data_IF_841313138435
#
_entry.id   IF_841313138435
#
_cell.length_a   1.000
_cell.length_b   1.000
_cell.length_c   1.000
_cell.angle_alpha   90.00
_cell.angle_beta   90.00
_cell.angle_gamma   90.00
#
_symmetry.space_group_name_H-M   'P 1'
#
loop_
_entity.id
_entity.type
_entity.pdbx_description
1 polymer ?
#
# COMPACT_ATOMS: atom_id res chain seq x y z
N UNK A 1 -17.16 47.10 -7.05
CA UNK A 1 -16.37 45.97 -7.91
C UNK A 1 -15.25 45.66 -7.43
N UNK A 2 -14.84 44.59 -5.85
CA UNK A 2 -13.39 44.63 -5.76
C UNK A 2 -14.10 42.42 -4.96
N UNK A 3 -13.76 42.15 -5.68
CA UNK A 3 -13.54 40.21 -5.73
C UNK A 3 -12.62 39.79 -5.48
N UNK A 4 -13.02 38.99 -4.15
CA UNK A 4 -11.89 37.78 -3.51
C UNK A 4 -10.58 37.87 -3.70
N UNK A 5 -9.49 38.36 -3.07
CA UNK A 5 -8.46 37.85 -3.00
C UNK A 5 -7.85 36.80 -1.35
N UNK A 6 -8.84 35.90 -1.31
CA UNK A 6 -8.61 34.75 -0.02
C UNK A 6 -8.63 33.35 -0.51
N UNK A 7 -8.60 32.86 -1.88
CA UNK A 7 -8.81 31.82 -2.09
C UNK A 7 -7.10 31.30 -2.49
N UNK A 8 -6.10 31.59 -1.96
CA UNK A 8 -4.68 31.26 -1.70
C UNK A 8 -4.09 30.58 -0.19
N UNK A 9 -4.38 29.33 -0.37
CA UNK A 9 -4.00 29.12 1.05
C UNK A 9 -4.58 27.89 1.87
N UNK A 10 -4.84 27.41 1.83
CA UNK A 10 -5.48 25.82 2.72
C UNK A 10 -5.25 24.78 2.19
N UNK A 11 -3.62 24.79 1.19
CA UNK A 11 -3.70 23.45 0.99
C UNK A 11 -2.23 22.90 1.05
N UNK A 12 -1.77 22.22 2.71
CA UNK A 12 -0.58 22.04 3.26
C UNK A 12 -0.99 21.15 4.38
N UNK A 13 -2.26 20.62 4.53
CA UNK A 13 -2.27 19.24 5.33
C UNK A 13 -1.26 18.14 4.71
N UNK A 14 0.02 18.42 5.95
CA UNK A 14 1.32 17.34 5.08
C UNK A 14 0.74 15.99 5.21
N UNK A 15 0.19 15.31 4.22
CA UNK A 15 -0.27 14.55 3.86
C UNK A 15 0.83 12.97 4.29
N UNK A 16 0.29 12.50 5.64
CA UNK A 16 1.27 11.67 6.46
C UNK A 16 1.55 10.48 5.85
N UNK A 17 2.41 9.90 5.67
CA UNK A 17 2.86 8.92 5.11
C UNK A 17 3.89 8.80 3.92
N UNK A 18 4.64 7.70 3.11
CA UNK A 18 5.71 7.92 2.27
C UNK A 18 5.59 8.52 0.83
N UNK A 19 6.47 8.64 -0.02
CA UNK A 19 6.04 9.36 -0.78
C UNK A 19 6.79 8.31 -2.11
N UNK A 20 5.82 7.72 -2.95
CA UNK A 20 6.07 6.81 -3.46
C UNK A 20 7.21 7.29 -4.89
N UNK A 21 7.35 8.25 -5.33
CA UNK A 21 8.05 8.83 -6.39
C UNK A 21 9.83 9.15 -5.62
N UNK A 22 10.07 9.13 -4.45
CA UNK A 22 11.35 9.02 -3.83
C UNK A 22 11.74 7.84 -3.09
N UNK A 23 10.14 6.95 -2.49
CA UNK A 23 10.93 5.56 -1.79
C UNK A 23 11.05 4.29 -3.18
N UNK A 24 10.22 4.60 -3.74
CA UNK A 24 10.38 3.42 -5.05
C UNK A 24 11.76 3.06 -5.64
N UNK A 25 12.21 4.41 -6.09
CA UNK A 25 13.73 4.52 -6.33
C UNK A 25 14.63 3.91 -5.38
N UNK A 26 14.99 4.73 -4.23
CA UNK A 26 15.34 3.76 -3.40
C UNK A 26 15.24 2.32 -3.17
N UNK A 27 14.20 2.11 -2.99
CA UNK A 27 13.96 0.44 -2.74
C UNK A 27 14.50 0.05 -3.64
N UNK A 28 14.40 0.25 -5.28
CA UNK A 28 14.87 -0.50 -6.45
C UNK A 28 16.74 -0.50 -6.43
N UNK A 29 17.20 0.57 -5.64
CA UNK A 29 18.86 0.37 -5.58
C UNK A 29 19.11 -0.45 -4.37
N UNK A 30 18.16 -0.69 -3.33
CA UNK A 30 17.96 -1.87 -2.35
C UNK A 30 18.20 -2.85 -2.63
N UNK A 31 17.51 -3.40 -3.70
CA UNK A 31 17.06 -4.40 -4.66
C UNK A 31 17.99 -4.83 -5.30
N UNK A 32 18.61 -4.19 -6.28
CA UNK A 32 19.91 -4.40 -6.97
C UNK A 32 21.00 -4.79 -5.80
N UNK A 33 21.05 -3.96 -4.94
CA UNK A 33 21.83 -4.51 -3.63
C UNK A 33 21.81 -5.36 -3.43
N UNK A 34 21.08 -6.00 -2.74
CA UNK A 34 20.12 -7.18 -1.95
C UNK A 34 20.70 -8.31 -3.38
N UNK A 35 20.30 -8.39 -4.58
CA UNK A 35 20.66 -9.26 -5.97
C UNK A 35 22.29 -9.18 -5.70
N UNK A 36 22.95 -8.30 -5.59
CA UNK A 36 24.58 -8.06 -6.03
C UNK A 36 25.49 -8.96 -4.90
N UNK A 37 24.96 -8.38 -3.32
CA UNK A 37 26.06 -8.69 -2.68
C UNK A 37 25.46 -9.43 -1.94
N UNK A 38 23.95 -9.93 -1.52
CA UNK A 38 22.93 -10.59 -0.86
C UNK A 38 23.65 -12.42 -1.42
N UNK A 39 22.68 -11.89 -2.20
CA UNK A 39 22.03 -13.62 -3.04
C UNK A 39 23.53 -13.80 -4.39
N UNK A 40 24.30 -12.69 -5.08
CA UNK A 40 25.69 -12.84 -5.19
C UNK A 40 26.73 -13.00 -4.46
N UNK A 41 26.34 -13.39 -3.35
CA UNK A 41 27.44 -13.66 -2.29
C UNK A 41 28.58 -14.97 -2.70
N UNK A 42 29.54 -14.93 -2.71
CA UNK A 42 30.58 -16.12 -3.16
C UNK A 42 30.36 -17.31 -2.31
N UNK A 43 30.10 -17.23 -0.98
CA UNK A 43 29.86 -18.66 -0.09
C UNK A 43 27.78 -18.95 -0.66
N UNK A 44 27.66 -18.73 -1.85
CA UNK A 44 26.07 -19.10 -1.57
C UNK A 44 26.55 -19.81 -2.96
N UNK A 45 27.76 -20.39 -3.43
CA UNK A 45 28.22 -21.14 -4.55
C UNK A 45 29.01 -22.14 -4.44
N UNK A 46 29.76 -22.65 -4.99
CA UNK A 46 30.59 -24.13 -5.09
C UNK A 46 32.00 -23.01 -5.22
N UNK A 47 33.14 -23.72 -5.00
CA UNK A 47 34.24 -23.07 -5.38
C UNK A 47 34.27 -21.64 -4.80
N UNK A 48 33.69 -21.30 -3.87
CA UNK A 48 33.53 -19.71 -3.57
C UNK A 48 35.19 -19.08 -3.62
N UNK A 49 36.51 -19.53 -3.03
CA UNK A 49 37.64 -19.31 -3.46
C UNK A 49 38.32 -18.82 -4.75
N UNK A 50 37.32 -18.96 -6.03
CA UNK A 50 37.77 -19.30 -7.17
C UNK A 50 36.96 -17.64 -7.78
N UNK A 51 35.55 -17.58 -6.88
CA UNK A 51 34.95 -16.71 -7.48
C UNK A 51 35.34 -15.20 -6.67
N UNK A 52 36.14 -15.03 -6.13
CA UNK A 52 37.19 -14.00 -5.38
C UNK A 52 36.24 -13.15 -4.11
N UNK A 53 36.20 -11.71 -3.66
CA UNK A 53 35.35 -11.13 -2.74
C UNK A 53 34.43 -10.46 -3.15
N UNK A 54 33.60 -10.45 -2.29
CA UNK A 54 31.91 -9.81 -2.67
C UNK A 54 30.92 -10.11 -3.07
N UNK A 55 31.18 -10.04 -4.93
CA UNK A 55 29.78 -10.55 -5.46
C UNK A 55 30.72 -11.55 -6.49
N UNK A 56 29.68 -12.61 -6.61
CA UNK A 56 30.17 -13.30 -8.54
C UNK A 56 30.14 -12.54 -9.48
N UNK A 57 29.26 -11.36 -9.44
CA UNK A 57 28.82 -10.39 -10.73
C UNK A 57 30.12 -9.69 -10.99
N UNK A 58 30.96 -9.49 -10.16
CA UNK A 58 32.35 -8.90 -10.54
C UNK A 58 33.34 -10.19 -10.91
N UNK A 59 33.32 -11.19 -10.84
CA UNK A 59 34.02 -12.43 -10.76
C UNK A 59 34.66 -12.61 -12.04
N UNK A 60 35.98 -13.35 -12.35
CA UNK A 60 36.39 -13.51 -13.82
C UNK A 60 35.65 -15.05 -14.46
N UNK A 61 34.99 -15.01 -13.79
CA UNK A 61 34.43 -16.78 -14.01
C UNK A 61 32.92 -16.77 -14.66
N UNK A 62 33.37 -17.64 -16.00
CA UNK A 62 32.19 -17.04 -16.88
C UNK A 62 30.80 -18.19 -15.95
N UNK A 63 29.53 -17.65 -16.42
CA UNK A 63 28.42 -17.74 -15.48
C UNK A 63 28.17 -19.33 -15.55
N UNK A 64 28.32 -19.89 -16.60
CA UNK A 64 28.12 -21.26 -16.41
C UNK A 64 28.97 -22.37 -15.43
N UNK A 65 29.98 -21.83 -15.07
CA UNK A 65 30.24 -22.51 -14.01
C UNK A 65 30.56 -22.06 -12.91
N UNK A 66 29.49 -21.09 -12.83
CA UNK A 66 29.22 -20.86 -11.00
C UNK A 66 27.62 -21.29 -10.91
N UNK A 67 28.27 -22.67 -10.15
CA UNK A 67 27.13 -23.63 -9.32
C UNK A 67 26.51 -23.05 -7.92
N UNK A 68 25.17 -22.74 -8.09
CA UNK A 68 24.86 -22.68 -6.84
C UNK A 68 24.93 -23.80 -5.65
N UNK A 69 25.14 -23.68 -4.58
CA UNK A 69 25.46 -24.28 -3.20
C UNK A 69 23.86 -24.27 -2.50
N UNK A 70 24.23 -22.85 -2.04
CA UNK A 70 22.71 -22.62 -1.38
C UNK A 70 21.37 -21.96 -1.85
N UNK A 71 19.99 -21.44 -1.54
CA UNK A 71 19.08 -21.40 -2.05
C UNK A 71 19.12 -19.59 -2.56
N UNK A 72 19.73 -19.05 -1.74
CA UNK A 72 20.14 -17.83 -2.12
C UNK A 72 21.06 -17.88 -3.69
N UNK A 73 22.28 -18.94 -3.50
CA UNK A 73 22.60 -18.70 -4.88
C UNK A 73 21.87 -19.14 -6.37
N UNK A 74 20.43 -20.13 -5.84
CA UNK A 74 19.88 -20.38 -6.52
C UNK A 74 19.16 -19.42 -7.16
N UNK A 75 18.31 -18.87 -5.86
CA UNK A 75 17.68 -17.17 -6.72
C UNK A 75 18.60 -16.56 -7.48
N UNK A 76 19.83 -16.32 -7.03
CA UNK A 76 20.34 -15.21 -8.25
C UNK A 76 20.90 -15.80 -9.23
N UNK A 77 20.77 -17.10 -9.65
CA UNK A 77 20.62 -17.57 -11.05
C UNK A 77 19.41 -17.55 -11.43
N UNK A 78 18.09 -16.82 -11.11
CA UNK A 78 16.98 -16.13 -11.61
C UNK A 78 17.15 -14.95 -12.65
N UNK A 79 18.61 -14.43 -12.63
CA UNK A 79 18.96 -13.65 -13.41
C UNK A 79 18.38 -11.90 -13.38
N UNK A 80 18.84 -11.11 -14.08
CA UNK A 80 18.26 -9.68 -14.39
C UNK A 80 16.76 -9.63 -13.69
N UNK A 81 15.71 -10.56 -13.98
CA UNK A 81 14.24 -10.31 -13.69
C UNK A 81 14.23 -10.13 -11.44
N UNK A 82 15.17 -10.71 -11.58
CA UNK A 82 15.47 -11.25 -9.89
C UNK A 82 15.68 -10.07 -9.15
N UNK A 83 16.01 -9.07 -9.61
CA UNK A 83 16.48 -7.63 -8.83
C UNK A 83 14.97 -7.27 -9.18
N UNK A 84 14.46 -7.04 -9.97
CA UNK A 84 13.37 -6.12 -9.79
C UNK A 84 11.88 -6.94 -8.96
N UNK A 85 11.55 -8.26 -9.42
CA UNK A 85 10.59 -9.31 -8.46
C UNK A 85 11.26 -8.81 -6.92
N UNK A 86 12.51 -8.47 -6.60
CA UNK A 86 12.95 -8.43 -5.14
C UNK A 86 12.35 -6.84 -4.60
N UNK A 87 12.19 -5.76 -5.59
CA UNK A 87 12.01 -5.03 -5.83
C UNK A 87 10.87 -4.58 -5.22
N UNK A 88 9.94 -5.39 -6.46
CA UNK A 88 8.14 -5.38 -5.81
C UNK A 88 8.47 -6.05 -4.45
N UNK A 89 8.62 -7.14 -4.09
CA UNK A 89 8.09 -7.52 -2.46
C UNK A 89 8.74 -6.29 -1.68
N UNK A 90 10.03 -5.68 -1.74
CA UNK A 90 10.20 -4.97 -0.66
C UNK A 90 9.70 -3.84 -0.04
N UNK A 91 8.93 -3.03 -1.75
CA UNK A 91 7.28 -2.44 -2.06
C UNK A 91 6.32 -2.74 -1.02
N UNK A 92 6.16 -3.71 -1.31
CA UNK A 92 4.98 -4.37 -0.90
C UNK A 92 5.37 -4.66 0.87
N UNK A 93 6.04 -4.87 1.41
CA UNK A 93 6.39 -4.75 2.69
C UNK A 93 6.48 -3.23 3.41
N UNK A 94 7.00 -2.61 2.81
CA UNK A 94 7.57 -1.11 3.31
C UNK A 94 5.91 -0.05 2.80
N UNK A 95 5.46 -0.50 1.83
CA UNK A 95 4.02 0.27 2.08
C UNK A 95 3.16 -0.48 2.88
N UNK A 96 2.92 -1.70 2.90
CA UNK A 96 2.24 -2.53 3.68
C UNK A 96 2.41 -1.80 5.28
N UNK A 97 3.80 -1.52 6.26
CA UNK A 97 4.07 -1.06 7.12
C UNK A 97 3.22 -0.16 7.21
N UNK A 98 3.69 1.16 6.30
CA UNK A 98 3.20 2.09 6.24
C UNK A 98 1.84 2.29 6.53
N UNK A 99 1.22 1.68 6.11
CA UNK A 99 -0.80 1.14 5.89
C UNK A 99 -1.23 0.87 7.27
N UNK A 100 -0.38 0.09 7.95
CA UNK A 100 -0.74 -0.37 9.04
C UNK A 100 -0.55 1.15 9.96
N UNK A 101 0.41 1.57 10.14
CA UNK A 101 0.99 2.82 11.19
C UNK A 101 -0.19 3.70 10.62
N UNK A 102 -0.52 4.17 9.46
CA UNK A 102 -1.26 5.53 8.94
C UNK A 102 -2.62 4.85 9.45
N UNK A 103 -3.11 3.56 9.37
CA UNK A 103 -4.41 3.39 9.49
C UNK A 103 -4.96 3.13 11.02
N UNK A 104 -3.81 2.98 11.48
CA UNK A 104 -3.99 2.75 12.89
C UNK A 104 -4.17 4.22 13.40
N UNK A 105 -3.25 5.03 13.19
CA UNK A 105 -3.54 6.64 13.29
C UNK A 105 -4.91 6.98 13.11
N UNK A 106 -5.62 6.86 11.82
CA UNK A 106 -6.35 7.09 10.97
C UNK A 106 -8.07 6.89 11.99
N UNK A 107 -7.97 5.29 12.07
CA UNK A 107 -8.87 5.27 13.63
C UNK A 107 -8.55 5.75 15.17
N UNK A 108 -7.84 6.59 15.48
CA UNK A 108 -8.24 7.56 16.38
C UNK A 108 -6.93 6.81 17.75
N UNK A 109 -6.84 7.35 18.66
CA UNK A 109 -6.47 6.90 20.37
C UNK A 109 -6.90 6.22 20.62
N UNK A 110 -8.29 6.69 20.70
CA UNK A 110 -9.15 5.32 21.39
C UNK A 110 -9.82 3.72 21.00
N UNK A 111 -10.64 3.13 21.52
CA UNK A 111 -11.16 2.23 20.83
C UNK A 111 -12.50 2.55 20.03
N UNK A 112 -12.75 2.56 18.72
CA UNK A 112 -13.59 3.03 17.91
C UNK A 112 -14.58 2.54 17.71
N UNK A 113 -15.24 1.39 18.25
CA UNK A 113 -16.38 1.29 18.55
C UNK A 113 -17.11 1.27 20.15
N UNK A 114 -16.33 1.56 20.90
CA UNK A 114 -16.37 2.23 21.80
C UNK A 114 -16.77 4.21 22.32
N UNK A 115 -16.12 4.40 21.27
CA UNK A 115 -16.04 5.50 20.50
C UNK A 115 -17.54 5.70 20.06
N UNK A 116 -17.83 5.13 18.96
CA UNK A 116 -19.16 4.61 18.05
C UNK A 116 -20.34 4.79 18.96
N UNK A 117 -20.19 4.00 20.90
CA UNK A 117 -21.27 3.59 21.44
C UNK A 117 -21.32 4.96 22.29
N UNK A 118 -20.55 5.81 22.51
CA UNK A 118 -20.57 7.01 23.36
C UNK A 118 -20.99 7.93 22.86
N UNK A 119 -20.69 8.35 21.81
CA UNK A 119 -21.33 9.39 20.68
C UNK A 119 -22.85 8.94 20.46
N UNK A 120 -23.61 7.63 20.20
CA UNK A 120 -24.82 7.54 20.08
C UNK A 120 -25.39 8.17 21.41
N UNK A 121 -25.20 7.39 22.64
CA UNK A 121 -25.51 7.77 23.16
C UNK A 121 -25.58 8.89 24.03
N UNK A 122 -24.54 9.91 23.59
CA UNK A 122 -24.71 11.02 23.75
C UNK A 122 -25.69 11.99 22.97
N UNK A 123 -25.82 11.86 21.40
CA UNK A 123 -26.92 12.18 20.92
C UNK A 123 -28.48 11.92 21.01
N UNK A 124 -28.42 10.90 21.29
CA UNK A 124 -29.60 10.48 21.67
C UNK A 124 -30.30 11.21 23.42
N UNK A 125 -29.46 11.64 24.19
CA UNK A 125 -29.42 12.57 25.09
C UNK A 125 -29.69 13.90 24.80
N UNK A 126 -29.49 14.44 23.48
CA UNK A 126 -28.93 16.01 22.71
C UNK A 126 -27.48 16.50 23.85
N UNK A 127 -26.51 15.61 24.07
CA UNK A 127 -25.48 16.62 24.61
C UNK A 127 -24.69 16.70 23.65
N UNK A 128 -24.81 17.36 22.40
CA UNK A 128 -23.94 17.65 21.49
C UNK A 128 -22.39 18.68 22.05
N UNK A 129 -22.49 18.97 23.06
CA UNK A 129 -21.16 19.79 23.62
C UNK A 129 -20.37 18.23 23.88
N UNK A 130 -20.74 17.70 25.00
CA UNK A 130 -20.12 16.63 25.19
C UNK A 130 -18.94 15.40 24.08
N UNK A 131 -20.58 15.48 23.21
CA UNK A 131 -20.19 14.51 22.10
C UNK A 131 -19.24 15.14 21.19
N UNK A 132 -19.07 16.07 20.68
CA UNK A 132 -17.86 17.30 20.71
C UNK A 132 -16.27 16.93 21.33
N UNK A 133 -16.41 17.15 22.88
CA UNK A 133 -15.22 16.39 23.67
C UNK A 133 -14.78 15.12 23.21
N UNK A 134 -15.56 14.60 23.02
CA UNK A 134 -15.40 12.92 22.34
C UNK A 134 -14.40 12.67 21.28
N UNK A 135 -15.02 13.41 20.62
CA UNK A 135 -14.78 13.54 19.01
C UNK A 135 -13.12 14.11 19.36
N UNK A 136 -12.82 15.27 19.94
CA UNK A 136 -11.68 15.61 20.78
C UNK A 136 -10.50 14.73 21.16
N UNK A 137 -11.06 13.69 21.85
CA UNK A 137 -10.06 13.01 22.51
C UNK A 137 -9.71 11.52 21.67
N UNK A 138 -10.81 11.31 20.70
CA UNK A 138 -10.81 10.20 19.97
C UNK A 138 -9.87 10.53 18.72
N UNK A 139 -9.60 11.69 18.26
CA UNK A 139 -8.92 12.15 16.82
C UNK A 139 -8.83 11.18 15.84
N UNK A 140 -8.37 11.40 14.83
CA UNK A 140 -8.67 10.47 13.91
C UNK A 140 -9.14 11.18 12.88
N UNK A 141 -9.44 10.47 11.19
CA UNK A 141 -10.17 10.70 10.83
C UNK A 141 -11.47 10.63 10.73
N UNK A 142 -11.88 9.07 11.82
CA UNK A 142 -13.30 9.15 12.07
C UNK A 142 -13.97 10.26 13.21
N UNK A 143 -13.12 10.49 14.04
CA UNK A 143 -13.29 11.29 15.10
C UNK A 143 -13.01 12.87 14.38
N UNK A 144 -12.57 13.15 13.39
CA UNK A 144 -12.42 14.66 12.53
C UNK A 144 -13.90 14.59 11.62
N UNK A 145 -14.43 13.72 11.24
CA UNK A 145 -15.63 13.64 10.30
C UNK A 145 -17.03 13.59 10.98
N UNK A 146 -17.08 13.07 12.34
CA UNK A 146 -18.12 13.36 13.09
C UNK A 146 -17.73 14.43 14.05
N UNK A 147 -16.64 15.33 14.15
CA UNK A 147 -16.51 16.40 14.77
C UNK A 147 -17.39 17.42 13.76
N UNK A 148 -16.72 17.44 12.58
CA UNK A 148 -16.97 18.53 11.44
C UNK A 148 -19.03 18.30 11.40
N UNK A 149 -19.43 17.21 11.57
CA UNK A 149 -20.86 17.26 11.46
C UNK A 149 -21.76 17.35 12.82
N UNK A 150 -21.22 17.28 13.79
CA UNK A 150 -21.79 18.10 15.35
C UNK A 150 -21.69 19.16 14.91
N UNK A 151 -20.24 19.87 14.70
CA UNK A 151 -20.26 21.46 14.60
C UNK A 151 -21.26 21.65 13.85
N UNK A 152 -21.81 21.57 12.63
CA UNK A 152 -22.59 22.13 11.30
C UNK A 152 -23.84 21.60 11.86
N UNK A 153 -24.20 20.30 12.35
CA UNK A 153 -25.09 20.24 13.51
C UNK A 153 -25.48 21.24 13.90
N UNK A 154 -24.87 21.80 15.01
CA UNK A 154 -24.76 23.25 16.41
C UNK A 154 -25.31 24.46 15.64
N UNK A 155 -24.59 24.39 14.01
CA UNK A 155 -24.75 26.10 13.69
C UNK A 155 -26.37 25.30 13.25
N UNK A 156 -26.50 25.09 12.37
CA UNK A 156 -27.51 24.21 11.62
C UNK A 156 -28.86 24.68 12.66
N UNK A 157 -28.95 24.04 14.00
CA UNK A 157 -29.85 24.41 15.35
C UNK A 157 -30.12 25.55 15.71
N UNK A 158 -28.76 26.50 15.22
CA UNK A 158 -29.35 27.87 15.92
C UNK A 158 -29.63 28.88 14.02
N UNK A 159 -29.98 28.28 12.93
CA UNK A 159 -29.96 29.07 11.81
C UNK A 159 -31.30 29.48 11.81
N UNK A 160 -32.21 30.49 11.70
CA UNK A 160 -33.23 30.63 11.39
C UNK A 160 -33.94 30.87 10.11
N UNK A 161 -33.07 30.89 9.02
CA UNK A 161 -33.16 31.12 7.87
C UNK A 161 -33.88 30.00 7.06
N UNK A 162 -33.25 28.88 6.99
CA UNK A 162 -33.57 27.85 6.64
C UNK A 162 -34.51 26.85 7.52
N UNK A 163 -35.35 26.15 6.42
CA UNK A 163 -36.84 25.07 6.85
C UNK A 163 -36.02 23.92 7.10
N UNK A 164 -36.49 23.54 8.27
CA UNK A 164 -35.90 22.02 8.46
C UNK A 164 -35.02 20.54 7.58
N UNK A 165 -36.14 20.73 6.07
CA UNK A 165 -35.57 19.75 4.92
C UNK A 165 -34.18 20.83 4.91
N UNK A 166 -34.26 21.76 4.64
CA UNK A 166 -33.09 22.42 3.99
C UNK A 166 -31.79 22.46 4.74
N UNK A 167 -32.00 22.22 5.90
CA UNK A 167 -31.09 22.14 7.31
C UNK A 167 -30.65 20.77 7.84
N UNK A 168 -31.74 19.55 7.16
CA UNK A 168 -31.13 18.38 6.99
C UNK A 168 -30.11 18.06 5.50
N UNK A 169 -30.48 18.89 4.40
CA UNK A 169 -29.99 18.33 3.33
C UNK A 169 -28.39 19.06 3.70
N UNK A 170 -28.27 20.30 3.85
CA UNK A 170 -27.06 20.89 4.40
C UNK A 170 -26.31 19.72 5.05
N UNK A 171 -26.31 19.76 6.29
CA UNK A 171 -26.21 18.76 7.46
C UNK A 171 -25.25 17.37 6.79
N UNK A 172 -26.05 16.52 5.64
CA UNK A 172 -25.85 15.40 5.11
C UNK A 172 -24.78 15.80 4.10
N UNK A 173 -24.34 17.03 3.53
CA UNK A 173 -23.64 17.59 2.84
C UNK A 173 -22.45 17.92 3.27
N UNK A 174 -22.45 18.27 4.48
CA UNK A 174 -21.29 18.78 5.41
C UNK A 174 -20.54 17.65 5.95
N UNK A 175 -21.45 16.39 5.91
CA UNK A 175 -20.44 14.66 6.55
C UNK A 175 -19.96 14.78 5.91
N UNK A 176 -20.49 14.77 4.38
CA UNK A 176 -20.29 13.55 3.41
C UNK A 176 -19.32 14.24 2.43
N UNK A 177 -18.68 15.45 2.56
CA UNK A 177 -17.87 16.44 2.11
C UNK A 177 -16.20 16.12 3.24
N UNK A 178 -16.57 16.24 4.54
CA UNK A 178 -15.98 15.73 5.29
C UNK A 178 -15.26 14.45 4.70
N UNK A 179 -16.37 13.82 5.06
CA UNK A 179 -15.80 11.93 4.66
C UNK A 179 -14.82 11.81 3.66
N UNK A 180 -15.55 12.86 2.19
CA UNK A 180 -14.62 12.93 1.20
C UNK A 180 -13.54 13.60 1.46
N UNK A 181 -12.76 14.42 2.13
CA UNK A 181 -11.72 15.05 2.33
C UNK A 181 -10.73 14.11 2.78
N UNK A 182 -10.97 13.23 3.92
CA UNK A 182 -10.58 12.07 4.63
C UNK A 182 -10.01 11.11 3.87
N UNK A 183 -10.78 10.57 2.54
CA UNK A 183 -10.97 9.17 1.95
C UNK A 183 -9.18 9.48 1.02
N UNK A 184 -8.97 10.28 0.49
CA UNK A 184 -7.50 10.16 0.06
C UNK A 184 -6.24 9.80 0.90
N UNK A 185 -6.58 10.10 2.32
CA UNK A 185 -5.40 9.59 3.65
C UNK A 185 -5.86 8.32 3.29
N UNK A 186 -6.68 8.04 3.26
CA UNK A 186 -7.23 6.62 3.77
C UNK A 186 -6.96 5.31 2.59
N UNK A 187 -6.71 5.95 1.98
CA UNK A 187 -6.49 5.14 0.14
C UNK A 187 -4.96 5.22 -0.48
N UNK A 188 -4.50 6.35 0.31
CA UNK A 188 -2.90 6.71 -0.28
C UNK A 188 -1.99 5.67 0.13
N UNK A 189 -1.25 5.06 -1.33
CA UNK A 189 -0.81 4.28 -1.81
C UNK A 189 -1.50 2.81 -1.95
N UNK A 190 -2.56 2.64 -1.67
CA UNK A 190 -3.62 1.44 -1.89
C UNK A 190 -3.14 1.25 -3.75
N UNK A 191 -2.89 2.38 -4.41
CA UNK A 191 -3.28 1.71 -5.45
C UNK A 191 -1.62 0.96 -6.36
N UNK A 192 -0.66 1.63 -5.35
CA UNK A 192 0.38 0.02 -5.22
C UNK A 192 0.57 -0.98 -4.97
N UNK A 193 0.00 -1.16 -4.00
CA UNK A 193 -0.08 -2.70 -3.46
C UNK A 193 -1.23 -3.57 -4.43
N UNK A 194 -2.29 -2.84 -4.73
CA UNK A 194 -3.08 -3.50 -6.05
C UNK A 194 -2.16 -2.97 -7.35
N UNK A 195 -1.41 -2.47 -7.76
CA UNK A 195 -0.64 -2.45 -9.29
C UNK A 195 0.43 -3.68 -8.86
N UNK A 196 0.94 -3.94 -7.96
CA UNK A 196 2.12 -4.82 -7.50
C UNK A 196 1.27 -6.43 -7.69
N UNK A 197 0.40 -6.32 -7.13
CA UNK A 197 -0.41 -7.46 -7.14
C UNK A 197 -0.36 -7.83 -9.02
N UNK A 198 -0.86 -7.01 -9.79
CA UNK A 198 -1.19 -7.96 -11.11
C UNK A 198 0.61 -7.55 -12.01
N UNK A 199 1.26 -6.48 -11.48
CA UNK A 199 2.50 -6.55 -12.44
C UNK A 199 3.54 -7.25 -11.90
N UNK A 200 3.67 -7.74 -10.56
CA UNK A 200 4.67 -8.86 -10.46
C UNK A 200 4.36 -10.04 -10.84
N UNK A 201 3.09 -10.97 -10.98
CA UNK A 201 2.81 -11.86 -11.98
C UNK A 201 3.27 -11.63 -13.90
N UNK A 202 3.30 -10.36 -13.86
CA UNK A 202 3.19 -9.96 -15.56
C UNK A 202 4.93 -9.95 -15.63
N UNK A 203 5.57 -9.60 -14.73
CA UNK A 203 6.76 -9.01 -15.16
C UNK A 203 7.69 -10.67 -14.68
N UNK A 204 7.36 -11.55 -13.86
CA UNK A 204 7.83 -13.13 -13.54
C UNK A 204 7.30 -13.83 -15.41
N UNK A 205 6.08 -13.73 -15.13
CA UNK A 205 5.76 -14.63 -16.81
C UNK A 205 6.87 -13.72 -17.78
N UNK A 206 6.58 -12.66 -18.56
CA UNK A 206 7.68 -12.26 -18.92
C UNK A 206 9.83 -12.84 -18.73
N UNK A 207 10.00 -12.68 -17.59
CA UNK A 207 11.15 -13.48 -16.70
C UNK A 207 11.13 -15.17 -17.27
N UNK A 208 9.78 -15.50 -17.35
CA UNK A 208 9.79 -17.08 -18.26
C UNK A 208 10.17 -17.14 -19.62
N UNK A 209 9.46 -15.72 -20.55
CA UNK A 209 9.39 -16.15 -21.40
C UNK A 209 10.83 -15.94 -21.93
N UNK A 210 11.96 -14.83 -21.31
CA UNK A 210 13.20 -14.34 -21.70
C UNK A 210 14.07 -15.98 -21.30
N UNK A 211 13.35 -16.30 -19.84
CA UNK A 211 14.29 -17.99 -19.99
C UNK A 211 14.05 -19.29 -21.33
N UNK A 212 12.93 -19.25 -21.62
CA UNK A 212 12.53 -20.36 -22.45
C UNK A 212 13.62 -19.76 -23.32
N UNK A 213 13.36 -18.44 -24.31
CA UNK A 213 13.92 -17.84 -25.57
C UNK A 213 15.46 -18.13 -25.19
N UNK A 214 16.65 -17.77 -24.31
CA UNK A 214 17.83 -18.42 -24.06
C UNK A 214 17.94 -20.14 -24.32
N UNK A 215 16.51 -20.33 -23.39
CA UNK A 215 17.31 -22.04 -23.34
C UNK A 215 16.83 -22.73 -25.10
N UNK A 216 16.18 -22.16 -25.34
CA UNK A 216 15.85 -22.64 -26.94
C UNK A 216 16.75 -21.82 -28.30
N UNK A 217 17.40 -20.47 -27.89
CA UNK A 217 18.13 -20.46 -28.55
C UNK A 217 20.08 -20.99 -28.62
N UNK A 218 19.93 -21.46 -27.17
CA UNK A 218 21.24 -22.18 -27.25
C UNK A 218 21.43 -23.57 -27.72
N UNK A 219 19.89 -24.09 -27.70
CA UNK A 219 19.55 -25.90 -28.67
C UNK A 219 19.96 -25.29 -30.29
N UNK A 220 19.62 -24.13 -30.67
CA UNK A 220 19.67 -23.56 -32.22
C UNK A 220 20.97 -23.17 -32.69
N UNK A 221 21.82 -22.78 -31.92
CA UNK A 221 23.17 -22.45 -31.85
C UNK A 221 24.20 -23.09 -31.93
N UNK A 222 24.11 -24.30 -31.39
CA UNK A 222 24.99 -25.23 -31.66
C UNK A 222 25.86 -26.12 -32.78
N UNK A 223 24.45 -26.21 -33.85
CA UNK A 223 25.52 -26.69 -35.13
C UNK A 223 25.35 -28.19 -35.20
N UNK A 224 25.32 -29.07 -33.78
CA UNK A 224 25.18 -30.17 -33.50
C UNK A 224 24.50 -30.57 -32.33
N UNK A 225 25.25 -31.06 -31.22
CA UNK A 225 24.54 -31.62 -30.01
C UNK A 225 23.95 -30.74 -29.08
N UNK A 226 22.60 -31.40 -28.68
CA UNK A 226 22.04 -29.81 -27.71
C UNK A 226 22.39 -29.75 -26.48
N UNK A 227 23.04 -28.95 -25.79
CA UNK A 227 23.18 -28.28 -24.86
C UNK A 227 22.65 -28.41 -23.82
N UNK A 228 23.15 -29.79 -23.25
CA UNK A 228 21.60 -29.83 -22.16
C UNK A 228 21.75 -28.75 -20.62
N UNK A 229 23.09 -28.33 -20.81
CA UNK A 229 23.27 -27.61 -19.44
C UNK A 229 22.48 -26.16 -19.41
N UNK A 230 23.01 -25.79 -20.52
CA UNK A 230 22.32 -24.28 -21.14
C UNK A 230 20.98 -24.46 -21.19
N UNK A 231 20.17 -25.34 -21.66
CA UNK A 231 18.67 -25.83 -21.50
C UNK A 231 18.11 -25.85 -20.24
N UNK A 232 18.76 -26.32 -19.54
CA UNK A 232 18.59 -26.61 -17.74
C UNK A 232 18.60 -25.47 -17.25
N UNK A 233 19.47 -24.59 -17.47
CA UNK A 233 19.67 -22.95 -17.00
C UNK A 233 18.88 -22.31 -17.17
N UNK A 234 18.32 -21.72 -18.46
CA UNK A 234 16.97 -20.69 -19.09
C UNK A 234 15.92 -21.68 -18.14
N UNK A 235 15.13 -23.05 -18.14
CA UNK A 235 14.38 -23.77 -17.21
C UNK A 235 14.64 -23.34 -15.95
N UNK A 236 15.60 -23.16 -15.20
CA UNK A 236 15.63 -23.07 -13.87
C UNK A 236 15.56 -21.12 -13.56
N UNK A 237 15.90 -20.23 -14.72
CA UNK A 237 15.93 -19.24 -14.62
C UNK A 237 14.58 -18.95 -14.32
N UNK A 238 13.45 -19.20 -15.36
CA UNK A 238 12.44 -19.34 -15.75
C UNK A 238 11.51 -20.12 -14.62
N UNK A 239 11.62 -20.26 -13.68
CA UNK A 239 11.03 -21.44 -12.44
C UNK A 239 11.06 -20.15 -11.66
N UNK A 240 12.30 -19.81 -11.02
CA UNK A 240 12.60 -19.08 -10.76
C UNK A 240 12.19 -17.56 -10.52
N UNK A 241 11.82 -16.92 -11.62
CA UNK A 241 11.14 -15.84 -11.75
C UNK A 241 9.56 -16.08 -11.50
N UNK A 242 9.46 -17.08 -12.13
CA UNK A 242 7.67 -17.72 -11.60
C UNK A 242 7.46 -17.62 -10.05
N UNK A 243 8.18 -18.54 -9.50
CA UNK A 243 8.24 -18.36 -8.39
C UNK A 243 7.94 -17.01 -7.25
N UNK A 244 9.11 -16.58 -7.65
CA UNK A 244 8.77 -15.09 -7.17
C UNK A 244 7.98 -13.52 -7.22
N UNK A 245 7.09 -14.18 -8.74
CA UNK A 245 5.96 -13.23 -9.05
C UNK A 245 4.98 -13.50 -8.51
N UNK A 246 4.88 -15.19 -8.87
CA UNK A 246 3.68 -15.44 -8.01
C UNK A 246 4.06 -15.36 -6.26
N UNK A 247 5.01 -15.35 -5.79
CA UNK A 247 4.68 -15.30 -4.36
C UNK A 247 4.70 -13.87 -3.98
N UNK A 248 4.96 -12.82 -4.68
CA UNK A 248 5.20 -11.37 -4.79
C UNK A 248 3.57 -10.77 -5.29
N UNK A 249 3.14 -11.52 -5.58
CA UNK A 249 1.53 -11.01 -5.99
C UNK A 249 0.86 -11.57 -5.08
N UNK A 250 0.71 -12.60 -4.81
CA UNK A 250 -0.15 -13.03 -3.92
C UNK A 250 -0.23 -12.30 -2.16
N UNK A 251 0.89 -12.22 -2.07
CA UNK A 251 1.48 -10.73 -0.59
C UNK A 251 0.44 -9.98 -0.87
N UNK A 252 1.00 -9.25 -1.69
CA UNK A 252 0.46 -8.05 -2.50
C UNK A 252 -1.18 -7.91 -2.68
N UNK A 253 -1.84 -8.69 -3.11
CA UNK A 253 -3.07 -8.83 -3.01
C UNK A 253 -3.88 -9.11 -1.54
N UNK A 254 -3.20 -10.26 -0.90
CA UNK A 254 -3.90 -10.70 0.62
C UNK A 254 -3.11 -9.13 1.15
N UNK A 255 -2.69 -8.02 1.29
CA UNK A 255 -2.16 -7.15 2.02
C UNK A 255 -3.14 -5.92 1.84
N UNK A 256 -3.03 -5.88 -0.03
CA UNK A 256 -4.44 -5.01 -0.64
C UNK A 256 -5.61 -4.76 -0.09
N UNK A 257 -6.12 -6.40 0.34
CA UNK A 257 -7.84 -6.44 0.36
C UNK A 257 -7.61 -6.66 1.88
N UNK A 258 -6.50 -7.09 2.66
CA UNK A 258 -6.99 -6.62 4.23
C UNK A 258 -7.25 -4.65 4.62
N UNK A 259 -5.95 -3.93 3.86
CA UNK A 259 -6.35 -2.47 4.13
C UNK A 259 -7.48 -2.19 3.49
N UNK A 260 -8.08 -2.39 2.72
CA UNK A 260 -9.13 -1.82 2.12
C UNK A 260 -10.17 -1.94 3.33
N UNK A 261 -10.25 -3.70 3.70
CA UNK A 261 -11.09 -4.65 4.80
C UNK A 261 -11.47 -3.34 5.82
N UNK A 262 -10.03 -2.87 6.31
CA UNK A 262 -10.01 -2.06 7.53
C UNK A 262 -10.09 -0.50 7.06
N UNK A 263 -10.37 -0.03 5.91
CA UNK A 263 -10.59 1.00 5.27
C UNK A 263 -12.10 1.24 5.58
N UNK A 264 -12.83 0.41 4.88
CA UNK A 264 -13.97 -0.41 4.57
C UNK A 264 -14.78 -0.01 6.10
N UNK A 265 -14.03 -0.84 7.11
CA UNK A 265 -14.68 -1.13 8.32
C UNK A 265 -14.33 0.54 9.14
N UNK A 266 -13.51 1.94 8.85
CA UNK A 266 -13.28 2.86 8.83
C UNK A 266 -14.85 3.78 8.86
N UNK A 267 -14.80 3.44 7.45
CA UNK A 267 -16.18 4.58 6.53
C UNK A 267 -17.38 4.18 7.11
N UNK A 268 -17.82 2.52 7.46
CA UNK A 268 -18.85 2.11 7.96
C UNK A 268 -19.33 2.57 9.51
N UNK A 269 -18.24 3.11 10.30
CA UNK A 269 -18.26 3.51 11.56
C UNK A 269 -18.85 5.00 11.41
N UNK A 270 -18.32 5.82 10.54
CA UNK A 270 -18.87 6.89 9.94
C UNK A 270 -19.89 7.76 9.44
N UNK A 271 -20.46 6.22 8.76
CA UNK A 271 -21.55 6.12 8.23
C UNK A 271 -23.32 5.95 9.67
N UNK A 272 -22.22 4.62 10.42
CA UNK A 272 -23.19 5.08 11.42
C UNK A 272 -23.72 6.05 12.38
N UNK A 273 -22.83 6.45 12.11
CA UNK A 273 -22.73 7.95 13.60
C UNK A 273 -23.07 8.89 13.11
N UNK A 274 -22.81 9.02 11.19
CA UNK A 274 -23.82 9.85 10.58
C UNK A 274 -25.11 10.07 10.41
N UNK A 275 -25.51 8.54 10.58
CA UNK A 275 -27.43 8.10 10.50
C UNK A 275 -27.70 8.32 11.67
N UNK A 276 -26.83 8.57 12.93
CA UNK A 276 -26.76 9.00 14.63
C UNK A 276 -27.52 10.58 14.69
N UNK A 277 -26.21 10.90 13.98
CA UNK A 277 -26.32 12.52 13.76
C UNK A 277 -27.53 13.04 13.17
N UNK A 278 -28.47 12.54 12.28
CA UNK A 278 -29.24 12.88 11.42
C UNK A 278 -30.74 12.63 12.16
N UNK A 279 -30.17 11.11 13.19
CA UNK A 279 -31.55 11.13 13.68
C UNK A 279 -32.15 11.71 15.00
N UNK A 280 -31.17 12.67 15.47
CA UNK A 280 -31.09 13.29 16.45
C UNK A 280 -31.03 14.53 16.23
N UNK A 281 -30.74 15.26 15.34
CA UNK A 281 -31.23 16.29 14.51
C UNK A 281 -32.77 16.46 13.70
N UNK A 282 -33.49 15.57 13.74
CA UNK A 282 -33.99 15.34 13.02
C UNK A 282 -35.49 15.45 14.55
N UNK A 283 -35.26 14.63 15.20
CA UNK A 283 -35.80 14.74 16.83
C UNK A 283 -35.91 16.00 17.26
N UNK A 284 -34.93 16.76 17.55
CA UNK A 284 -34.62 17.31 18.67
C UNK A 284 -34.64 19.26 17.76
N UNK A 285 -34.77 19.56 16.52
CA UNK A 285 -34.79 20.60 15.99
C UNK A 285 -36.03 20.69 14.48
#
# INVERSE_FOLDING_TARGET
MNVSKNDEQVVARKAGGLNPAVIIPILFVIGVCIYLFVLGNPGNFKDAEKLGSGSVAFSSVEGKDIHPESFLGIIYKGGVIVPILITFMITVIVFSFERYFVLGKAAGKGNLDNFVVQVRSLLNQNKIDEALEECDRQQGSVGNVVKEGLTTYKALSHDTTLNKEQKMVALNKAIEEATTLEMPMLEKNMMILSTLGTVATLIALLGTVIGMIKAFFALGSGGGTPDAAALSTGISEALINTALGIGTSAIAIILYNFFTSKIDGLTYKIDEIAMSIQQSFAEFN
#
